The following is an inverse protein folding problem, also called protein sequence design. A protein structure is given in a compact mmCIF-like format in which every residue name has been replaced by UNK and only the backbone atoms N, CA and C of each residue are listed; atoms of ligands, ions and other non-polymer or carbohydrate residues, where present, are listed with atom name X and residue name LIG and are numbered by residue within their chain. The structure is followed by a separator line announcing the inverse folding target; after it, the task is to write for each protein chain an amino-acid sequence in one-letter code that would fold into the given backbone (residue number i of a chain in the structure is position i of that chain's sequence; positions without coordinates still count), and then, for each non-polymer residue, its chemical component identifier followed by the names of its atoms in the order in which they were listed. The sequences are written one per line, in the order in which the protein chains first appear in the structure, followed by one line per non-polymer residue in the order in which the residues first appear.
data_IF_702351754503
#
_entry.id   IF_702351754503
#
_cell.length_a   1.000
_cell.length_b   1.000
_cell.length_c   1.000
_cell.angle_alpha   90.00
_cell.angle_beta   90.00
_cell.angle_gamma   90.00
#
_symmetry.space_group_name_H-M   'P 1'
#
loop_
_entity.id
_entity.type
_entity.pdbx_description
1 polymer ?
#
# COMPACT_ATOMS: atom_id res chain seq x y z
N UNK A 1 -19.83 40.96 13.00
CA UNK A 1 -18.99 39.69 12.59
C UNK A 1 -19.43 38.77 11.78
N UNK A 2 -19.35 38.09 10.79
CA UNK A 2 -19.38 37.05 10.12
C UNK A 2 -18.91 35.84 10.27
N UNK A 3 -19.31 34.96 11.01
CA UNK A 3 -18.80 33.55 11.12
C UNK A 3 -18.69 32.73 10.15
N UNK A 4 -17.79 32.69 9.43
CA UNK A 4 -17.34 31.19 7.97
C UNK A 4 -17.78 29.98 8.75
N UNK A 5 -18.26 29.33 9.01
CA UNK A 5 -18.17 27.76 9.10
C UNK A 5 -18.26 27.11 7.71
N UNK A 6 -16.67 26.52 7.88
CA UNK A 6 -16.70 25.86 6.61
C UNK A 6 -17.66 24.43 6.56
N UNK A 7 -17.84 24.10 5.42
CA UNK A 7 -19.17 23.47 4.61
C UNK A 7 -17.77 21.53 4.35
N UNK A 8 -18.17 21.08 5.05
CA UNK A 8 -17.20 19.86 4.83
C UNK A 8 -18.52 19.12 4.17
N UNK A 9 -18.42 19.03 2.59
CA UNK A 9 -18.93 18.45 1.57
C UNK A 9 -19.11 17.29 2.12
N UNK A 10 -20.39 16.29 2.80
CA UNK A 10 -19.93 14.76 2.91
C UNK A 10 -20.55 14.45 1.54
N UNK A 11 -19.72 14.03 0.89
CA UNK A 11 -20.23 13.18 -0.97
C UNK A 11 -20.96 11.60 0.03
N UNK A 12 -22.17 11.38 -0.03
CA UNK A 12 -22.67 10.28 0.18
C UNK A 12 -23.35 10.16 -1.64
N UNK A 13 -22.03 8.98 -1.95
CA UNK A 13 -22.51 8.61 -3.11
C UNK A 13 -23.22 6.87 -3.12
N UNK A 14 -24.64 7.29 -3.59
CA UNK A 14 -25.57 6.13 -3.08
C UNK A 14 -25.25 4.56 -2.77
N UNK A 15 -25.50 4.73 -1.74
CA UNK A 15 -26.23 3.01 -1.42
C UNK A 15 -25.22 1.48 -1.97
N UNK A 16 -24.91 1.62 -2.92
CA UNK A 16 -24.15 0.31 -3.21
C UNK A 16 -22.25 0.65 -3.10
N UNK A 17 -21.89 0.75 -2.09
CA UNK A 17 -20.47 0.72 -1.85
C UNK A 17 -20.09 -0.24 -1.56
N UNK A 18 -19.09 -0.90 -2.77
CA UNK A 18 -18.70 -2.77 -3.07
C UNK A 18 -17.28 -1.97 -2.34
N UNK A 19 -16.77 -2.12 -0.97
CA UNK A 19 -15.88 -1.50 -0.60
C UNK A 19 -14.70 -2.12 -1.15
N UNK A 20 -13.88 -2.06 -1.34
CA UNK A 20 -12.25 -2.53 -2.21
C UNK A 20 -11.97 -3.86 -1.33
N UNK A 21 -12.12 -4.65 -2.27
CA UNK A 21 -11.18 -6.25 -2.06
C UNK A 21 -9.48 -5.42 -1.52
N UNK A 22 -8.68 -5.91 -0.19
CA UNK A 22 -8.02 -5.57 -0.26
C UNK A 22 -8.17 -4.24 0.94
N UNK A 23 -8.98 -3.85 1.34
CA UNK A 23 -9.46 -2.67 2.72
C UNK A 23 -9.71 -2.89 3.57
N UNK A 24 -8.79 -2.18 4.85
CA UNK A 24 -9.55 -2.77 6.48
C UNK A 24 -10.35 -0.93 6.81
N UNK A 25 -11.48 -1.71 7.61
CA UNK A 25 -12.12 -0.72 7.40
C UNK A 25 -12.53 -0.19 9.06
N UNK A 26 -12.50 0.58 9.93
CA UNK A 26 -12.98 0.65 11.38
C UNK A 26 -13.99 1.69 11.49
N UNK A 27 -14.89 1.43 12.71
CA UNK A 27 -15.79 2.25 13.10
C UNK A 27 -15.42 3.17 14.19
N UNK A 28 -15.15 4.43 14.26
CA UNK A 28 -14.95 5.45 15.07
C UNK A 28 -16.30 5.25 16.62
N UNK A 29 -16.12 5.73 17.61
CA UNK A 29 -16.98 6.18 18.21
C UNK A 29 -18.20 7.08 18.22
N UNK A 30 -18.00 7.91 17.05
CA UNK A 30 -19.09 9.06 16.62
C UNK A 30 -19.54 8.26 15.60
N UNK A 31 -19.20 7.29 14.48
CA UNK A 31 -20.27 6.65 14.08
C UNK A 31 -19.57 6.44 12.12
N UNK A 32 -18.70 6.97 12.35
CA UNK A 32 -17.24 7.61 11.22
C UNK A 32 -16.91 5.77 10.57
N UNK A 33 -16.98 5.79 9.66
CA UNK A 33 -16.21 5.05 8.96
C UNK A 33 -15.38 4.96 8.44
N UNK A 34 -13.93 4.82 8.94
CA UNK A 34 -12.44 5.49 7.93
C UNK A 34 -12.28 3.80 7.40
N UNK A 35 -11.83 3.67 6.28
CA UNK A 35 -11.13 2.74 5.50
C UNK A 35 -9.80 2.96 4.97
N UNK A 36 -8.97 1.56 5.15
CA UNK A 36 -7.68 2.03 4.96
C UNK A 36 -7.52 1.05 3.77
N UNK A 37 -6.16 1.05 2.58
CA UNK A 37 -5.64 -0.11 1.90
C UNK A 37 -5.20 -0.80 2.77
N UNK A 38 -5.04 -2.00 2.83
CA UNK A 38 -4.27 -2.96 3.28
C UNK A 38 -2.64 -2.96 2.80
N UNK A 39 -1.75 -3.13 3.93
CA UNK A 39 -0.28 -2.70 4.05
C UNK A 39 0.13 -3.43 2.58
N UNK A 40 0.80 -2.57 2.02
CA UNK A 40 1.25 -3.19 0.64
C UNK A 40 0.44 -3.08 -0.81
N UNK A 41 -0.78 -2.07 -0.30
CA UNK A 41 -1.78 -1.52 -1.39
C UNK A 41 -2.24 -0.62 -1.02
N UNK A 42 -2.11 0.54 -2.31
CA UNK A 42 -2.41 1.72 -2.44
C UNK A 42 -3.58 2.13 -3.25
N UNK A 43 -4.23 3.60 -3.06
CA UNK A 43 -5.41 3.84 -3.96
C UNK A 43 -6.39 4.53 -3.31
N UNK A 44 -7.48 4.28 -3.54
CA UNK A 44 -8.88 4.58 -3.06
C UNK A 44 -9.93 3.43 -2.07
N UNK A 45 -9.72 3.23 -1.02
CA UNK A 45 -10.30 2.15 -0.50
C UNK A 45 -12.08 2.22 -0.39
N UNK A 46 -12.32 3.39 -0.83
CA UNK A 46 -14.05 3.38 -0.76
C UNK A 46 -14.84 3.36 -2.66
N UNK A 47 -13.44 2.74 -2.81
CA UNK A 47 -14.03 2.70 -4.89
C UNK A 47 -13.68 0.79 -4.65
N UNK A 48 -14.70 -0.06 -5.33
CA UNK A 48 -14.45 -1.64 -5.73
C UNK A 48 -13.48 -1.52 -6.38
N UNK A 49 -12.71 -2.17 -5.99
CA UNK A 49 -11.15 -2.63 -6.89
C UNK A 49 -10.35 -1.47 -6.65
N UNK A 50 -10.48 -0.51 -5.88
CA UNK A 50 -9.98 0.78 -5.43
C UNK A 50 -8.14 0.57 -5.02
N UNK A 51 -8.13 -0.57 -4.15
CA UNK A 51 -7.12 -0.37 -3.82
C UNK A 51 -5.73 -1.61 -4.54
N UNK A 52 -5.41 -1.41 -4.72
CA UNK A 52 -4.42 -1.79 -5.95
C UNK A 52 -3.23 -2.29 -5.13
N UNK A 53 -2.56 -3.34 -5.50
CA UNK A 53 -1.25 -3.88 -5.38
C UNK A 53 -0.10 -2.69 -5.89
N UNK A 54 1.07 -2.55 -4.50
CA UNK A 54 2.13 -1.72 -4.35
C UNK A 54 3.04 -2.51 -5.41
N UNK A 55 3.34 -2.23 -6.01
CA UNK A 55 4.41 -2.91 -6.79
C UNK A 55 5.66 -2.34 -6.56
N UNK A 56 6.45 -2.89 -5.54
CA UNK A 56 7.58 -2.42 -4.52
C UNK A 56 8.98 -2.79 -5.36
N UNK A 57 8.92 -3.51 -6.50
CA UNK A 57 10.00 -3.63 -7.10
C UNK A 57 10.28 -2.12 -7.99
N UNK A 58 9.46 -1.54 -8.26
CA UNK A 58 8.95 -0.43 -9.34
C UNK A 58 9.63 0.68 -8.08
N UNK A 59 9.86 0.70 -6.60
CA UNK A 59 10.04 1.90 -6.08
C UNK A 59 11.69 1.67 -5.89
N UNK A 60 12.37 2.83 -5.77
CA UNK A 60 14.07 3.14 -5.53
C UNK A 60 14.45 1.93 -4.54
N UNK A 61 15.52 1.10 -5.27
CA UNK A 61 15.77 0.36 -4.29
C UNK A 61 16.16 1.28 -2.55
N UNK A 62 16.56 2.85 -2.78
CA UNK A 62 17.21 3.08 -1.26
C UNK A 62 15.82 3.39 -0.40
N UNK A 63 14.49 2.86 -1.16
CA UNK A 63 13.24 2.87 -0.62
C UNK A 63 12.65 1.49 0.13
N UNK A 64 12.62 0.73 -1.08
CA UNK A 64 11.95 -0.79 -0.29
C UNK A 64 13.51 -1.95 0.34
N UNK A 65 14.94 -1.01 0.25
CA UNK A 65 15.79 -2.15 0.76
C UNK A 65 16.46 -2.99 -0.06
N UNK A 66 15.95 -3.36 -1.65
CA UNK A 66 16.28 -4.32 -1.97
C UNK A 66 17.33 -4.47 -2.90
N UNK A 67 18.55 -5.04 -2.58
CA UNK A 67 19.71 -4.65 -4.09
C UNK A 67 19.96 -5.76 -4.86
N UNK A 68 19.08 -7.15 -4.06
CA UNK A 68 19.55 -8.09 -5.37
C UNK A 68 17.95 -8.19 -6.41
N UNK A 69 17.99 -9.33 -7.01
CA UNK A 69 16.94 -9.63 -7.75
C UNK A 69 15.40 -9.24 -6.99
N UNK A 70 14.48 -8.39 -7.54
CA UNK A 70 13.25 -8.21 -6.47
C UNK A 70 12.10 -8.86 -7.82
N UNK A 71 10.96 -9.67 -6.69
CA UNK A 71 10.02 -10.58 -7.04
C UNK A 71 8.50 -9.53 -6.57
N UNK A 72 8.07 -8.67 -7.32
CA UNK A 72 6.89 -8.41 -7.14
C UNK A 72 5.07 -9.25 -6.53
N UNK A 73 4.59 -9.48 -5.51
CA UNK A 73 3.89 -9.98 -4.85
C UNK A 73 2.37 -9.20 -4.34
N UNK A 74 1.28 -10.05 -4.31
CA UNK A 74 -0.11 -9.46 -3.96
C UNK A 74 0.24 -9.07 -2.37
N UNK A 75 0.37 -7.73 -2.18
CA UNK A 75 0.26 -6.88 -0.68
C UNK A 75 2.48 -7.25 -0.13
N UNK A 76 2.86 -7.38 -0.83
CA UNK A 76 4.93 -7.40 -0.65
C UNK A 76 5.66 -7.61 -1.42
N UNK A 77 6.62 -7.70 -1.14
CA UNK A 77 7.80 -8.20 -2.18
C UNK A 77 8.75 -9.19 -1.65
N UNK A 78 9.10 -9.72 -2.54
CA UNK A 78 10.61 -10.70 -1.76
C UNK A 78 11.53 -10.44 -2.98
N UNK A 79 12.82 -10.24 -2.02
CA UNK A 79 14.40 -9.79 -2.54
C UNK A 79 14.98 -11.03 -2.38
N UNK A 80 15.68 -11.55 -3.12
CA UNK A 80 16.48 -12.69 -3.19
C UNK A 80 18.17 -11.90 -3.92
N UNK A 81 18.98 -12.93 -3.91
CA UNK A 81 20.32 -12.99 -4.37
C UNK A 81 20.30 -13.24 -5.84
N UNK A 82 20.70 -12.31 -6.86
CA UNK A 82 20.89 -12.58 -8.15
C UNK A 82 21.69 -14.77 -8.09
N UNK A 83 21.33 -15.13 -9.74
CA UNK A 83 22.02 -16.68 -9.61
C UNK A 83 23.20 -16.62 -9.41
N UNK A 84 23.91 -17.22 -8.63
CA UNK A 84 25.21 -17.57 -8.96
C UNK A 84 25.71 -16.59 -7.27
N UNK A 85 25.06 -15.72 -6.50
CA UNK A 85 25.60 -15.14 -5.43
C UNK A 85 24.66 -15.98 -4.06
N UNK A 86 25.23 -15.53 -3.11
CA UNK A 86 24.19 -15.46 -1.57
C UNK A 86 24.82 -14.65 -1.12
N UNK A 87 23.82 -14.36 0.45
CA UNK A 87 23.75 -13.80 1.20
C UNK A 87 22.78 -13.06 1.72
N UNK A 88 22.37 -11.67 2.30
CA UNK A 88 21.08 -10.49 2.67
C UNK A 88 21.13 -10.05 1.29
N UNK A 89 20.07 -9.87 0.85
CA UNK A 89 19.68 -9.28 -0.28
C UNK A 89 18.86 -7.80 0.02
N UNK A 90 18.76 -7.45 1.44
CA UNK A 90 17.98 -6.51 1.89
C UNK A 90 19.77 -5.41 2.50
N UNK A 91 20.91 -6.20 2.34
CA UNK A 91 22.24 -5.23 2.58
C UNK A 91 23.03 -4.86 1.40
N UNK A 92 23.04 -3.80 1.19
CA UNK A 92 24.18 -3.23 0.62
C UNK A 92 25.42 -3.81 0.22
N UNK A 93 25.56 -4.23 -0.89
CA UNK A 93 26.52 -5.67 -0.81
C UNK A 93 26.54 -6.57 -0.31
N UNK A 94 25.42 -6.74 0.03
CA UNK A 94 24.95 -8.22 0.76
C UNK A 94 24.87 -9.23 -0.17
N UNK A 95 24.75 -9.44 -0.96
CA UNK A 95 24.71 -10.69 -2.12
C UNK A 95 26.64 -10.88 -2.88
N UNK A 96 27.46 -11.70 -2.30
CA UNK A 96 28.35 -12.30 -2.72
C UNK A 96 28.78 -13.26 -3.26
N UNK A 97 29.26 -13.72 -4.87
CA UNK A 97 29.73 -14.72 -5.27
C UNK A 97 29.60 -15.98 -4.63
N UNK A 98 29.27 -16.75 -4.90
CA UNK A 98 29.76 -17.98 -4.65
C UNK A 98 30.43 -18.82 -6.28
#
# INVERSE_FOLDING_TARGET
MASQVPLVLRWVVNQDINMSIQSNCTRDNGGYTTCHCNKGYYGNPYVLNGCQDTDECKIPMTKNACFGYCNNLPGSHECRCPRGTRGDPYQHDGCVEV
#
